data_IF_058826638458
#
_entry.id   IF_058826638458
#
_cell.length_a   1.000
_cell.length_b   1.000
_cell.length_c   1.000
_cell.angle_alpha   90.00
_cell.angle_beta   90.00
_cell.angle_gamma   90.00
#
_symmetry.space_group_name_H-M   'P 1'
#
loop_
_entity.id
_entity.type
_entity.pdbx_description
1 polymer ?
#
# COMPACT_ATOMS: atom_id res chain seq x y z
N UNK A 1 -12.28 -0.33 19.08
CA UNK A 1 -11.98 -1.61 18.65
C UNK A 1 -10.33 -2.11 18.68
N UNK A 2 -10.35 -3.33 19.21
CA UNK A 2 -9.12 -3.95 19.04
C UNK A 2 -8.40 -3.63 17.62
N UNK A 3 -6.83 -2.93 17.35
CA UNK A 3 -6.69 -2.98 16.42
C UNK A 3 -5.62 -4.10 15.96
N UNK A 4 -5.18 -4.80 14.95
CA UNK A 4 -4.83 -6.02 14.41
C UNK A 4 -3.13 -5.65 14.94
N UNK A 5 -2.15 -6.84 15.15
CA UNK A 5 -0.96 -6.49 15.41
C UNK A 5 -0.03 -6.10 13.99
N UNK A 6 0.72 -5.66 13.20
CA UNK A 6 1.52 -5.08 12.61
C UNK A 6 2.36 -5.89 12.75
N UNK A 7 2.96 -7.04 11.58
CA UNK A 7 4.41 -7.52 11.61
C UNK A 7 5.42 -6.72 9.93
N UNK A 8 6.60 -6.60 10.81
CA UNK A 8 7.82 -6.16 9.77
C UNK A 8 7.99 -7.83 8.69
N UNK A 9 7.78 -7.66 7.85
CA UNK A 9 8.36 -8.97 6.98
C UNK A 9 9.48 -8.89 6.26
N UNK A 10 10.25 -9.64 5.94
CA UNK A 10 11.06 -9.73 4.52
C UNK A 10 10.11 -9.78 3.37
N UNK A 11 10.73 -8.46 2.37
CA UNK A 11 10.31 -8.67 0.99
C UNK A 11 10.10 -9.53 0.10
N UNK A 12 8.56 -9.56 -0.05
CA UNK A 12 7.62 -11.04 -0.95
C UNK A 12 8.29 -11.00 -2.00
N UNK A 13 9.17 -12.44 -2.41
CA UNK A 13 9.80 -13.19 -3.56
C UNK A 13 8.81 -13.25 -4.13
N UNK A 14 7.31 -13.88 -3.83
CA UNK A 14 6.48 -13.55 -5.03
C UNK A 14 5.76 -12.75 -5.81
N UNK A 15 6.39 -11.55 -4.94
CA UNK A 15 5.41 -10.41 -5.54
C UNK A 15 6.46 -9.84 -6.59
N UNK A 16 5.16 -9.41 -7.50
CA UNK A 16 5.54 -9.20 -8.78
C UNK A 16 6.42 -7.30 -8.95
N UNK A 17 6.67 -7.02 -7.70
CA UNK A 17 7.50 -5.61 -7.59
C UNK A 17 8.66 -6.08 -7.34
N UNK A 18 9.07 -7.35 -7.30
CA UNK A 18 10.33 -8.06 -6.69
C UNK A 18 11.79 -7.62 -7.42
N UNK A 19 11.32 -7.62 -9.03
CA UNK A 19 12.88 -6.64 -10.08
C UNK A 19 13.49 -5.43 -9.11
N UNK A 20 11.93 -4.46 -8.69
CA UNK A 20 12.12 -3.19 -8.56
C UNK A 20 12.66 -3.15 -7.17
N UNK A 21 13.42 -4.25 -6.51
CA UNK A 21 14.14 -3.65 -4.90
C UNK A 21 14.97 -3.84 -4.57
N UNK A 22 15.94 -4.28 -5.69
CA UNK A 22 17.59 -4.18 -5.98
C UNK A 22 17.77 -2.30 -5.81
N UNK A 23 17.62 -2.03 -6.56
CA UNK A 23 17.77 -0.36 -7.04
C UNK A 23 16.88 0.55 -6.19
N UNK A 24 15.88 0.15 -5.14
CA UNK A 24 14.87 1.03 -4.65
C UNK A 24 16.48 2.16 -3.13
N UNK A 25 15.72 3.44 -2.90
CA UNK A 25 16.09 4.15 -2.05
C UNK A 25 15.39 3.42 -0.88
N UNK A 26 14.06 3.78 -0.95
CA UNK A 26 13.39 3.18 0.09
C UNK A 26 12.73 1.90 -0.19
N UNK A 27 12.80 0.86 0.71
CA UNK A 27 11.46 -0.44 0.63
C UNK A 27 11.45 -0.70 1.75
N UNK A 28 9.61 -0.71 1.95
CA UNK A 28 9.66 -1.33 3.42
C UNK A 28 8.54 -2.08 3.18
N UNK A 29 8.52 -3.46 4.06
CA UNK A 29 7.02 -3.88 3.92
C UNK A 29 6.59 -4.70 5.00
N UNK A 30 5.01 -4.55 4.99
CA UNK A 30 4.22 -4.87 6.36
C UNK A 30 3.20 -5.53 6.32
N UNK A 31 3.11 -6.67 7.28
CA UNK A 31 1.63 -8.14 7.16
C UNK A 31 0.68 -7.54 8.11
N UNK A 32 -0.52 -7.94 7.65
CA UNK A 32 -1.37 -8.11 8.70
C UNK A 32 -2.13 -9.24 8.39
N UNK A 33 -2.58 -10.27 9.66
CA UNK A 33 -3.55 -11.31 9.17
C UNK A 33 -4.91 -11.33 8.84
N UNK A 34 -5.39 -11.77 7.69
CA UNK A 34 -6.61 -11.16 7.85
C UNK A 34 -7.33 -12.43 8.64
N UNK A 35 -8.64 -12.08 8.72
CA UNK A 35 -9.57 -13.15 9.46
C UNK A 35 -9.80 -14.38 8.80
N UNK A 36 -10.15 -15.58 9.36
CA UNK A 36 -10.80 -16.50 8.71
C UNK A 36 -11.80 -16.33 8.01
N UNK A 37 -12.22 -16.09 6.58
CA UNK A 37 -13.66 -15.86 6.06
C UNK A 37 -14.26 -17.47 5.70
N UNK A 38 -14.12 -18.40 5.63
CA UNK A 38 -14.33 -19.72 5.13
C UNK A 38 -13.99 -19.97 3.64
N UNK A 39 -14.94 -20.04 2.38
CA UNK A 39 -14.92 -20.42 1.04
C UNK A 39 -15.02 -19.10 0.31
N UNK A 40 -15.07 -17.76 1.19
CA UNK A 40 -14.57 -16.64 -0.02
C UNK A 40 -13.43 -16.12 0.08
N UNK A 41 -12.92 -16.32 -1.54
CA UNK A 41 -11.53 -15.96 -1.78
C UNK A 41 -11.87 -14.01 -1.52
N UNK A 42 -10.49 -13.96 -0.92
CA UNK A 42 -10.28 -12.22 -1.02
C UNK A 42 -9.69 -11.87 -2.48
N UNK A 43 -10.26 -10.79 -2.51
CA UNK A 43 -10.26 -9.49 -3.57
C UNK A 43 -9.07 -8.56 -3.85
N UNK A 44 -7.45 -8.75 -4.47
CA UNK A 44 -6.82 -7.87 -4.03
C UNK A 44 -7.56 -6.07 -4.43
N UNK A 45 -8.36 -6.23 -5.30
CA UNK A 45 -8.89 -4.85 -5.33
C UNK A 45 -9.49 -4.19 -4.28
N UNK A 46 -10.46 -5.18 -3.96
CA UNK A 46 -11.12 -4.89 -2.58
C UNK A 46 -10.37 -4.41 -1.30
N UNK A 47 -9.42 -5.20 -1.09
CA UNK A 47 -8.38 -5.13 0.10
C UNK A 47 -7.88 -3.52 -0.59
N UNK A 48 -7.06 -2.95 -1.22
CA UNK A 48 -6.86 -2.12 -1.82
C UNK A 48 -7.48 -0.55 -1.85
N UNK A 49 -8.67 -0.93 -2.31
CA UNK A 49 -9.73 0.10 -1.84
C UNK A 49 -10.06 -0.09 -0.49
N UNK A 50 -10.13 -0.62 0.07
CA UNK A 50 -10.24 -0.72 2.06
C UNK A 50 -8.69 -0.02 2.21
N UNK A 51 -7.89 -0.16 2.51
CA UNK A 51 -6.53 0.10 2.95
C UNK A 51 -6.21 1.14 2.29
N UNK A 52 -6.71 1.81 0.84
CA UNK A 52 -7.19 3.29 0.89
C UNK A 52 -7.84 3.83 1.20
N UNK A 53 -8.69 3.72 1.74
CA UNK A 53 -10.39 4.72 2.50
C UNK A 53 -10.22 4.91 3.74
N UNK A 54 -10.16 5.46 4.05
CA UNK A 54 -10.39 6.52 6.01
C UNK A 54 -9.31 6.88 5.89
N UNK A 55 -8.39 8.14 5.75
CA UNK A 55 -7.38 8.43 5.83
C UNK A 55 -7.42 9.50 7.20
N UNK A 56 -6.55 9.53 8.11
CA UNK A 56 -6.69 10.71 9.06
C UNK A 56 -6.76 11.56 8.90
N UNK A 57 -7.43 12.29 9.42
CA UNK A 57 -7.17 14.14 8.92
C UNK A 57 -6.29 14.63 8.41
N UNK A 58 -5.03 14.56 9.77
CA UNK A 58 -3.91 14.70 9.48
C UNK A 58 -3.18 14.22 7.83
N UNK A 59 -3.53 13.44 7.29
CA UNK A 59 -2.73 12.60 6.59
C UNK A 59 -3.18 13.47 4.89
N UNK A 60 -4.83 13.33 4.93
CA UNK A 60 -4.96 14.92 4.04
C UNK A 60 -4.25 16.61 4.03
N UNK A 61 -4.14 16.92 5.26
CA UNK A 61 -2.74 18.00 5.45
C UNK A 61 -1.64 17.75 4.78
N UNK A 62 -0.99 16.52 4.93
CA UNK A 62 0.17 16.21 4.55
C UNK A 62 0.42 16.18 3.14
N UNK A 63 -0.57 15.24 2.52
CA UNK A 63 -1.05 15.68 1.19
C UNK A 63 -1.57 16.98 0.58
N UNK A 64 -2.11 17.97 1.05
CA UNK A 64 -1.72 18.91 1.09
C UNK A 64 -0.76 20.06 0.78
N UNK A 65 -0.26 19.82 1.96
CA UNK A 65 1.17 19.96 2.21
C UNK A 65 2.49 19.85 1.35
N UNK A 66 2.33 18.71 0.66
CA UNK A 66 2.97 17.84 -0.47
C UNK A 66 2.81 18.29 -2.23
N UNK A 67 1.29 18.75 -1.76
CA UNK A 67 0.71 19.53 -3.53
C UNK A 67 1.24 21.05 -3.42
N UNK A 68 1.30 21.67 -2.74
CA UNK A 68 2.06 23.10 -2.39
C UNK A 68 3.46 23.00 -2.23
N UNK A 69 4.10 22.35 -2.20
CA UNK A 69 5.87 22.11 -1.99
C UNK A 69 5.88 21.20 -3.64
N UNK A 70 5.30 20.59 -3.90
CA UNK A 70 5.27 20.39 -5.42
C UNK A 70 4.62 21.25 -6.38
N UNK A 71 4.20 21.88 -5.88
CA UNK A 71 3.37 22.86 -7.31
C UNK A 71 4.68 24.58 -7.13
N UNK A 72 5.06 24.30 -5.82
CA UNK A 72 6.55 25.05 -6.64
C UNK A 72 7.71 25.21 -7.42
N UNK A 73 7.97 23.23 -7.41
CA UNK A 73 9.18 22.62 -8.31
C UNK A 73 8.93 22.48 -9.59
N UNK A 74 7.14 22.79 -9.46
CA UNK A 74 6.69 21.90 -10.74
C UNK A 74 6.85 20.61 -11.12
N UNK A 75 6.28 19.94 -9.89
CA UNK A 75 5.70 18.30 -9.96
C UNK A 75 4.45 18.60 -9.96
N UNK A 76 4.56 17.14 -10.50
CA UNK A 76 2.57 16.93 -10.58
C UNK A 76 1.56 16.67 -9.22
N UNK A 77 0.40 17.64 -9.81
CA UNK A 77 -0.13 17.34 -8.48
C UNK A 77 -1.32 16.40 -8.09
N UNK A 78 -1.67 15.76 -6.60
CA UNK A 78 -2.60 14.74 -6.98
C UNK A 78 -3.79 14.52 -8.06
N UNK A 79 -4.08 15.99 -8.22
CA UNK A 79 -5.63 16.32 -9.39
C UNK A 79 -5.25 16.23 -10.67
N UNK A 80 -3.89 16.51 -11.43
CA UNK A 80 -3.35 16.18 -12.55
C UNK A 80 -3.10 14.64 -12.77
N UNK A 81 -2.61 14.44 -11.52
CA UNK A 81 -2.37 12.27 -11.92
C UNK A 81 -3.65 12.08 -12.38
N UNK A 82 -4.68 12.06 -11.45
CA UNK A 82 -6.03 11.47 -11.84
C UNK A 82 -6.45 11.82 -13.07
N UNK A 83 -6.27 13.30 -13.66
CA UNK A 83 -6.76 13.91 -14.40
C UNK A 83 -6.23 13.18 -16.18
N UNK A 84 -4.61 12.82 -15.03
CA UNK A 84 -4.12 12.38 -16.76
C UNK A 84 -4.00 10.90 -16.69
N UNK A 85 -4.87 10.30 -15.63
CA UNK A 85 -5.29 9.08 -15.67
C UNK A 85 -6.63 8.55 -16.12
N UNK A 86 -7.54 9.19 -15.90
CA UNK A 86 -8.94 9.75 -16.57
C UNK A 86 -8.48 9.50 -18.18
N UNK A 87 -7.86 10.81 -18.57
CA UNK A 87 -7.93 11.15 -19.44
C UNK A 87 -7.17 9.81 -20.40
N UNK A 88 -6.31 8.87 -19.96
CA UNK A 88 -5.52 7.64 -20.79
C UNK A 88 -6.68 6.50 -20.47
N UNK A 89 -8.03 6.54 -19.55
CA UNK A 89 -8.47 5.08 -19.22
C UNK A 89 -7.75 4.52 -18.44
N UNK A 90 -6.85 4.72 -17.32
CA UNK A 90 -6.15 3.97 -16.33
C UNK A 90 -7.56 4.09 -15.14
N UNK A 91 -7.84 3.13 -14.63
CA UNK A 91 -8.11 3.08 -13.17
C UNK A 91 -7.12 3.62 -12.16
N UNK A 92 -7.83 4.60 -11.36
CA UNK A 92 -6.90 5.36 -9.80
C UNK A 92 -7.23 3.98 -8.75
N UNK A 93 -6.79 3.94 -7.56
CA UNK A 93 -7.00 3.61 -6.14
C UNK A 93 -6.31 4.76 -5.53
N UNK A 94 -7.86 5.78 -5.10
CA UNK A 94 -7.46 7.04 -4.42
C UNK A 94 -6.99 8.09 -5.46
N UNK A 95 -5.65 8.41 -5.06
CA UNK A 95 -4.72 8.73 -6.11
C UNK A 95 -3.35 8.10 -6.99
N UNK A 96 -3.75 6.94 -6.74
CA UNK A 96 -2.61 6.39 -7.60
C UNK A 96 -3.29 5.58 -8.37
N UNK A 97 -2.41 5.21 -9.57
CA UNK A 97 -2.79 4.82 -11.10
C UNK A 97 -2.47 3.22 -10.74
N UNK A 98 -3.51 2.35 -11.19
CA UNK A 98 -3.20 0.57 -11.29
C UNK A 98 -2.24 0.60 -12.33
N UNK A 99 -0.98 0.09 -11.83
CA UNK A 99 -0.07 -0.30 -12.98
C UNK A 99 0.08 -1.77 -13.41
N UNK A 100 -0.99 -2.72 -12.31
CA UNK A 100 -0.78 -4.40 -12.73
C UNK A 100 -1.31 -4.85 -11.43
N UNK A 101 -2.43 -5.70 -12.26
CA UNK A 101 -3.16 -6.60 -11.78
C UNK A 101 -3.11 -8.32 -11.57
N UNK A 102 -3.36 -8.96 -10.47
CA UNK A 102 -3.18 -10.13 -10.17
C UNK A 102 -3.94 -10.71 -9.50
N UNK A 103 -4.34 -12.22 -10.04
CA UNK A 103 -5.11 -12.79 -8.88
C UNK A 103 -5.24 -12.31 -7.39
N UNK A 104 -3.78 -12.66 -6.89
CA UNK A 104 -3.09 -12.01 -5.50
C UNK A 104 -2.63 -10.76 -5.42
N UNK A 105 -2.60 -10.27 -6.02
CA UNK A 105 -1.48 -9.10 -5.96
C UNK A 105 -1.99 -8.01 -6.93
N UNK A 106 -2.23 -6.50 -6.19
CA UNK A 106 -2.58 -5.32 -6.78
C UNK A 106 -1.74 -4.50 -6.99
N UNK A 107 -0.52 -3.95 -7.70
CA UNK A 107 0.49 -2.65 -7.80
C UNK A 107 -0.41 -1.51 -8.38
N UNK A 108 -0.21 -0.72 -7.53
CA UNK A 108 0.15 0.61 -7.42
C UNK A 108 1.13 1.72 -7.89
N UNK A 109 1.15 2.42 -8.47
CA UNK A 109 2.48 3.57 -8.27
C UNK A 109 2.06 4.81 -9.49
N UNK A 110 2.95 5.63 -9.31
CA UNK A 110 3.50 6.76 -9.74
C UNK A 110 4.54 6.86 -10.44
N UNK A 111 4.93 7.65 -11.20
CA UNK A 111 6.09 7.79 -12.10
C UNK A 111 6.21 9.18 -12.31
N UNK A 112 6.74 10.05 -11.01
CA UNK A 112 7.29 11.42 -11.33
C UNK A 112 8.35 12.18 -11.61
N UNK A 113 8.91 13.16 -11.71
CA UNK A 113 9.93 13.91 -12.07
C UNK A 113 11.27 13.65 -10.97
N UNK A 114 11.06 13.83 -9.25
CA UNK A 114 11.38 13.82 -8.33
C UNK A 114 11.63 12.51 -8.03
N UNK A 115 10.39 11.23 -8.11
CA UNK A 115 10.45 9.51 -7.52
C UNK A 115 9.33 9.07 -8.25
N UNK A 116 9.90 7.64 -8.72
CA UNK A 116 9.08 6.81 -8.88
C UNK A 116 8.66 6.27 -7.66
N UNK A 117 6.99 6.11 -7.25
CA UNK A 117 6.46 5.43 -6.04
C UNK A 117 6.09 4.47 -6.69
N UNK A 118 6.10 3.36 -5.98
CA UNK A 118 5.30 1.80 -6.67
C UNK A 118 4.56 0.88 -5.17
N UNK A 119 3.58 0.63 -4.79
CA UNK A 119 3.35 -0.09 -3.59
C UNK A 119 1.97 -0.65 -4.07
N UNK A 120 2.70 -2.02 -3.33
CA UNK A 120 2.00 -3.21 -3.74
C UNK A 120 1.08 -3.86 -2.62
N UNK A 121 -0.27 -4.00 -2.99
CA UNK A 121 -1.03 -4.99 -1.76
C UNK A 121 -1.47 -6.43 -2.59
N UNK A 122 -0.66 -7.23 -1.22
CA UNK A 122 -0.02 -9.02 -1.83
C UNK A 122 -1.08 -9.62 -1.19
N UNK A 123 -1.57 -10.57 -1.38
CA UNK A 123 -2.53 -11.48 -0.46
C UNK A 123 -1.70 -12.85 -0.88
N UNK A 124 -1.22 -13.33 0.64
CA UNK A 124 -0.66 -14.87 0.49
C UNK A 124 -1.06 -15.41 1.89
N UNK A 125 -1.02 -17.02 1.53
CA UNK A 125 -1.15 -18.02 2.30
C UNK A 125 0.06 -18.15 3.42
N UNK A 126 -0.40 -18.17 4.78
CA UNK A 126 0.16 -18.47 5.72
C UNK A 126 0.38 -19.93 7.00
N UNK A 127 1.22 -20.26 7.09
CA UNK A 127 0.94 -21.65 8.12
C UNK A 127 0.62 -20.95 9.76
N UNK A 128 -0.29 -22.15 10.21
CA UNK A 128 -0.78 -22.25 11.14
C UNK A 128 0.33 -21.55 12.61
N UNK A 129 1.18 -22.02 12.48
CA UNK A 129 2.28 -22.19 13.05
C UNK A 129 2.91 -19.81 13.53
N UNK A 130 2.30 -19.35 12.57
CA UNK A 130 2.73 -18.15 12.93
C UNK A 130 1.36 -17.45 13.45
N UNK A 131 0.84 -17.76 13.76
CA UNK A 131 -1.06 -17.52 14.58
C UNK A 131 -1.39 -17.70 16.00
N UNK A 132 -1.29 -17.21 16.92
CA UNK A 132 -1.02 -18.08 18.37
C UNK A 132 -2.55 -18.27 18.42
N UNK A 133 -2.53 -19.53 18.93
CA UNK A 133 -3.41 -20.06 20.00
C UNK A 133 -4.63 -20.61 19.62
N UNK A 134 -5.27 -20.46 18.14
CA UNK A 134 -6.22 -21.07 18.19
C UNK A 134 -6.54 -22.23 17.16
N UNK A 135 -6.39 -23.73 17.63
CA UNK A 135 -6.32 -25.26 17.44
C UNK A 135 -7.70 -25.13 15.91
N UNK A 136 -7.01 -25.11 14.82
CA UNK A 136 -7.44 -25.55 13.68
C UNK A 136 -7.14 -24.94 12.49
N UNK A 137 -7.08 -26.52 12.05
CA UNK A 137 -5.85 -26.73 10.48
C UNK A 137 -6.77 -25.71 9.00
N UNK A 138 -7.01 -24.69 9.40
CA UNK A 138 -7.30 -23.56 8.56
C UNK A 138 -6.19 -22.74 8.07
N UNK A 139 -6.20 -22.85 7.00
CA UNK A 139 -5.25 -21.99 6.00
C UNK A 139 -5.26 -20.71 6.45
N UNK A 140 -4.71 -19.29 7.15
CA UNK A 140 -4.80 -18.39 7.22
C UNK A 140 -4.30 -17.62 5.98
N UNK A 141 -5.10 -16.21 5.64
CA UNK A 141 -4.49 -15.38 4.64
C UNK A 141 -4.16 -13.98 5.56
N UNK A 142 -2.87 -13.73 4.97
CA UNK A 142 -2.08 -12.13 5.29
C UNK A 142 -2.30 -11.51 3.69
N UNK A 143 -2.19 -10.35 4.16
CA UNK A 143 -2.11 -9.22 3.64
C UNK A 143 -0.87 -8.48 3.97
N UNK A 144 -0.17 -8.29 2.58
CA UNK A 144 1.28 -8.13 2.70
C UNK A 144 1.33 -6.73 2.11
N UNK A 145 1.37 -5.23 2.66
CA UNK A 145 1.72 -4.13 2.18
C UNK A 145 3.28 -3.67 1.50
N UNK A 146 3.50 -3.61 0.51
CA UNK A 146 5.01 -3.65 -0.11
C UNK A 146 4.89 -2.16 -0.64
N UNK A 147 6.38 -1.28 -0.02
CA UNK A 147 6.41 0.09 -0.52
C UNK A 147 7.42 -0.03 -1.35
N UNK A 148 8.33 0.26 -2.49
CA UNK A 148 9.41 0.50 -3.39
C UNK A 148 9.54 2.23 -3.80
N UNK A 149 10.61 2.93 -3.86
CA UNK A 149 11.04 4.00 -4.02
C UNK A 149 11.80 4.31 -4.70
N UNK A 150 12.15 4.83 -5.90
CA UNK A 150 13.40 5.31 -6.50
C UNK A 150 13.43 6.29 -6.71
N UNK A 151 14.15 7.09 -6.11
CA UNK A 151 14.62 8.61 -6.02
C UNK A 151 15.57 9.19 -7.73
N UNK A 152 15.12 10.37 -7.91
CA UNK A 152 15.83 10.82 -8.99
C UNK A 152 16.37 12.09 -8.42
N UNK A 153 17.85 11.82 -8.60
CA UNK A 153 18.63 13.16 -7.91
C UNK A 153 18.91 13.58 -6.36
N UNK A 154 19.07 14.27 -5.93
CA UNK A 154 19.10 15.00 -4.50
C UNK A 154 18.14 14.68 -3.88
N UNK A 155 17.17 16.00 -4.91
CA UNK A 155 15.90 16.11 -4.43
C UNK A 155 15.07 15.18 -4.15
N UNK A 156 15.08 14.26 -5.01
CA UNK A 156 13.85 13.05 -4.23
C UNK A 156 14.53 11.91 -2.77
N UNK A 157 15.60 12.24 -2.67
CA UNK A 157 16.52 11.60 -1.88
C UNK A 157 15.48 12.67 -0.31
N UNK A 158 16.35 14.00 -0.67
CA UNK A 158 15.95 14.67 0.71
C UNK A 158 14.12 14.27 0.81
N UNK A 159 13.57 14.82 -0.42
CA UNK A 159 11.84 14.13 0.57
C UNK A 159 11.43 13.10 0.58
N UNK A 160 11.97 11.98 -0.03
CA UNK A 160 11.69 11.16 0.76
C UNK A 160 11.85 10.55 2.33
N UNK A 161 13.46 11.10 2.20
CA UNK A 161 13.87 10.80 3.92
C UNK A 161 12.46 11.99 4.58
N UNK A 162 12.52 12.94 4.55
CA UNK A 162 11.79 13.60 5.14
C UNK A 162 9.84 12.77 5.86
N UNK A 163 9.57 12.44 4.49
CA UNK A 163 8.07 11.93 4.14
C UNK A 163 8.08 10.26 5.03
N UNK A 164 9.34 9.66 4.61
CA UNK A 164 9.27 8.11 5.19
C UNK A 164 8.80 7.62 6.57
N UNK A 165 9.22 8.11 7.94
CA UNK A 165 8.62 8.27 8.66
C UNK A 165 6.84 8.07 8.94
N UNK A 166 6.47 9.41 8.20
CA UNK A 166 4.73 9.47 8.09
C UNK A 166 4.56 8.38 7.11
N UNK A 167 4.83 8.55 6.08
CA UNK A 167 4.50 7.08 4.96
C UNK A 167 4.49 5.84 5.89
N UNK A 168 5.09 5.11 6.68
CA UNK A 168 5.27 4.15 7.13
C UNK A 168 4.56 4.00 8.50
N UNK A 169 4.21 5.03 9.18
CA UNK A 169 2.85 5.18 10.43
C UNK A 169 1.75 5.20 9.56
N UNK A 170 1.30 5.63 8.25
CA UNK A 170 -0.20 5.60 7.13
C UNK A 170 -0.33 4.26 7.27
N UNK A 171 1.06 3.99 6.72
CA UNK A 171 1.00 2.32 5.88
C UNK A 171 0.53 1.01 7.14
N UNK A 172 1.45 1.34 8.30
CA UNK A 172 0.86 0.52 9.61
C UNK A 172 -0.36 0.93 10.18
N UNK A 173 -1.08 2.53 10.17
CA UNK A 173 -2.12 2.39 10.50
C UNK A 173 -3.91 1.98 9.52
N UNK A 174 -3.02 2.56 8.15
CA UNK A 174 -4.28 1.46 7.35
C UNK A 174 -4.26 0.13 7.63
N UNK A 175 -3.50 -0.58 7.47
CA UNK A 175 -2.93 -1.91 7.76
C UNK A 175 -3.54 -2.83 8.86
N UNK A 176 -3.60 -2.27 9.95
CA UNK A 176 -3.54 -2.38 10.92
C UNK A 176 -5.33 -2.49 11.37
N UNK A 177 -6.10 -1.78 10.58
CA UNK A 177 -7.64 -1.37 10.60
C UNK A 177 -8.12 -2.57 9.46
N UNK A 178 -7.12 -2.78 8.26
CA UNK A 178 -7.95 -3.71 7.61
C UNK A 178 -8.53 -4.52 7.73
N UNK A 179 -8.11 -5.26 8.49
CA UNK A 179 -9.18 -6.49 8.86
C UNK A 179 -10.70 -6.31 9.37
N UNK A 180 -10.85 -5.47 10.43
CA UNK A 180 -11.90 -5.03 10.83
C UNK A 180 -12.75 -4.54 9.65
N UNK A 181 -12.13 -3.70 8.47
CA UNK A 181 -12.74 -2.87 7.61
C UNK A 181 -13.12 -3.86 6.80
N UNK A 182 -12.64 -5.33 6.46
CA UNK A 182 -13.22 -6.46 5.50
C UNK A 182 -14.51 -7.08 5.99
N UNK A 183 -14.55 -7.23 7.87
CA UNK A 183 -15.32 -7.71 8.57
C UNK A 183 -16.74 -7.22 8.52
N UNK A 184 -16.30 -5.77 8.78
CA UNK A 184 -17.74 -4.72 9.08
C UNK A 184 -18.23 -4.47 7.50
N UNK A 185 -17.46 -4.20 6.49
CA UNK A 185 -18.18 -4.42 5.26
C UNK A 185 -18.61 -5.94 4.27
N UNK A 186 -19.46 -6.26 5.03
CA UNK A 186 -19.85 -7.61 4.68
C UNK A 186 -20.48 -7.69 3.10
N UNK A 187 -19.95 -8.41 2.32
CA UNK A 187 -20.43 -9.09 1.11
C UNK A 187 -20.66 -9.68 1.60
#
# INVERSE_FOLDING_TARGET
MPVTPIRAVSFPGESRLRPSYKSAYFIDAFAVTLPTQGSKAYRPDFLAKAFFTEWPAWFSLLMWIRDQVMSVFGVKRSTEIQAAAAKKGIETIAVFPVISRSNNEIILGENDSHLNFQTSILIRDVQPSMANDRGGDESCKEVVATTVVHCHGLFGKAYITIIKPFHVLIVKYNLARLPNKIVTKEY
#
